data_IF_207663501498
#
_entry.id   IF_207663501498
#
_cell.length_a   1.000
_cell.length_b   1.000
_cell.length_c   1.000
_cell.angle_alpha   90.00
_cell.angle_beta   90.00
_cell.angle_gamma   90.00
#
_symmetry.space_group_name_H-M   'P 1'
#
loop_
_entity.id
_entity.type
_entity.pdbx_description
1 polymer ?
#
# COMPACT_ATOMS: atom_id res chain seq x y z
N UNK A 1 -86.59 28.74 -0.57
CA UNK A 1 -85.50 29.08 -1.37
C UNK A 1 -84.44 28.13 -1.56
N UNK A 2 -84.58 27.30 -2.81
CA UNK A 2 -83.33 26.19 -2.74
C UNK A 2 -83.09 25.04 -1.97
N UNK A 3 -83.26 23.95 -2.54
CA UNK A 3 -82.86 22.62 -3.19
C UNK A 3 -81.21 22.26 -2.91
N UNK A 4 -80.99 21.11 -2.60
CA UNK A 4 -81.45 19.79 -3.14
C UNK A 4 -80.60 18.55 -2.06
N UNK A 5 -81.69 17.83 -2.57
CA UNK A 5 -81.28 16.13 -2.76
C UNK A 5 -80.16 15.16 -1.70
N UNK A 6 -80.74 14.24 -1.30
CA UNK A 6 -80.74 13.31 -0.94
C UNK A 6 -80.58 12.38 -1.93
N UNK A 7 -79.47 11.34 -0.88
CA UNK A 7 -79.18 9.89 -1.76
C UNK A 7 -78.05 9.29 -0.96
N UNK A 8 -77.68 8.47 -0.05
CA UNK A 8 -78.52 6.83 -0.01
C UNK A 8 -77.31 6.03 0.74
N UNK A 9 -78.15 5.20 1.01
CA UNK A 9 -77.00 3.76 2.25
C UNK A 9 -76.49 3.34 1.09
N UNK A 10 -75.05 2.64 1.27
CA UNK A 10 -74.74 1.63 1.29
C UNK A 10 -73.91 1.29 3.13
N UNK A 11 -74.17 0.16 3.35
CA UNK A 11 -73.49 -0.70 4.77
C UNK A 11 -72.50 -1.52 3.55
N UNK A 12 -71.39 -1.43 4.03
CA UNK A 12 -70.58 -3.13 3.69
C UNK A 12 -70.08 -3.41 5.23
N UNK A 13 -70.24 -4.27 5.54
CA UNK A 13 -69.66 -4.91 6.66
C UNK A 13 -68.68 -5.63 5.91
N UNK A 14 -67.22 -5.41 6.26
CA UNK A 14 -65.67 -5.42 5.96
C UNK A 14 -65.68 -6.99 7.17
N UNK A 15 -65.54 -7.89 6.89
CA UNK A 15 -65.29 -9.26 7.25
C UNK A 15 -63.78 -9.21 7.17
N UNK A 16 -63.31 -8.90 7.66
CA UNK A 16 -61.77 -9.16 7.66
C UNK A 16 -61.27 -10.42 7.59
N UNK A 17 -61.38 -11.03 6.30
CA UNK A 17 -60.76 -12.34 6.08
C UNK A 17 -59.47 -12.09 6.91
N UNK A 18 -59.51 -13.36 7.71
CA UNK A 18 -57.88 -13.83 8.40
C UNK A 18 -57.31 -14.68 7.50
N UNK A 19 -56.48 -13.88 6.50
CA UNK A 19 -55.80 -14.59 5.59
C UNK A 19 -54.48 -14.34 6.27
N UNK A 20 -54.10 -15.39 6.40
CA UNK A 20 -52.40 -15.68 6.95
C UNK A 20 -51.95 -15.23 5.33
N UNK A 21 -50.87 -14.25 5.79
CA UNK A 21 -50.24 -14.07 4.57
C UNK A 21 -48.40 -13.65 4.89
N UNK A 22 -47.94 -14.88 5.33
CA UNK A 22 -46.35 -14.61 4.98
C UNK A 22 -45.71 -14.26 3.96
N UNK A 23 -46.30 -13.10 3.22
CA UNK A 23 -45.79 -12.87 2.07
C UNK A 23 -45.38 -11.39 1.78
N UNK A 24 -44.69 -11.03 2.25
CA UNK A 24 -43.65 -9.78 1.96
C UNK A 24 -42.31 -9.82 2.36
N UNK A 25 -41.62 -10.50 2.47
CA UNK A 25 -40.39 -10.67 3.32
C UNK A 25 -39.23 -10.78 2.28
N UNK A 26 -39.73 -11.16 0.98
CA UNK A 26 -38.69 -11.16 -0.07
C UNK A 26 -39.00 -10.40 -1.20
N UNK A 27 -38.04 -9.71 -1.69
CA UNK A 27 -37.96 -8.31 -2.64
C UNK A 27 -37.37 -9.36 -4.00
N UNK A 28 -37.92 -8.65 -5.13
CA UNK A 28 -37.06 -7.92 -6.79
C UNK A 28 -36.74 -7.31 -6.99
N UNK A 29 -35.15 -6.99 -6.82
CA UNK A 29 -34.92 -5.73 -6.83
C UNK A 29 -33.89 -5.79 -7.94
N UNK A 30 -33.21 -4.53 -8.80
CA UNK A 30 -32.03 -4.55 -9.66
C UNK A 30 -32.43 -2.95 -9.65
N UNK A 31 -30.50 -2.69 -9.15
CA UNK A 31 -30.53 -1.64 -9.34
C UNK A 31 -28.75 -1.86 -9.72
N UNK A 32 -28.64 -0.71 -10.21
CA UNK A 32 -26.66 -0.79 -11.26
C UNK A 32 -26.02 0.71 -10.63
N UNK A 33 -24.88 0.92 -10.23
CA UNK A 33 -23.95 1.70 -9.76
C UNK A 33 -24.72 3.05 -8.97
N UNK A 34 -25.53 2.49 -8.17
CA UNK A 34 -26.68 3.38 -6.72
C UNK A 34 -26.02 3.36 -5.70
N UNK A 35 -25.63 5.02 -5.02
CA UNK A 35 -25.33 4.56 -3.85
C UNK A 35 -26.10 4.22 -2.56
N UNK A 36 -25.55 3.42 -1.31
CA UNK A 36 -26.27 2.96 -0.44
C UNK A 36 -27.61 3.53 -0.04
N UNK A 37 -27.54 4.90 0.10
CA UNK A 37 -28.91 5.70 0.34
C UNK A 37 -29.94 5.32 -0.50
N UNK A 38 -29.55 5.98 -1.64
CA UNK A 38 -30.47 5.77 -3.14
C UNK A 38 -30.90 4.06 -2.83
N UNK A 39 -30.25 3.29 -2.93
CA UNK A 39 -30.54 1.83 -2.65
C UNK A 39 -31.47 1.80 -1.34
N UNK A 40 -31.21 2.19 0.15
CA UNK A 40 -32.20 1.47 0.91
C UNK A 40 -33.79 2.51 0.56
N UNK A 41 -33.52 3.71 0.01
CA UNK A 41 -34.45 4.72 0.00
C UNK A 41 -35.22 3.78 -1.39
N UNK A 42 -34.80 2.92 -2.42
CA UNK A 42 -35.33 2.08 -3.35
C UNK A 42 -36.16 1.18 -2.61
N UNK A 43 -35.45 0.11 -1.61
CA UNK A 43 -36.33 -0.48 -0.69
C UNK A 43 -36.85 0.05 0.03
N UNK A 44 -37.04 0.98 1.04
CA UNK A 44 -38.34 1.61 1.20
C UNK A 44 -39.20 1.58 0.91
N UNK A 45 -39.27 1.96 -0.54
CA UNK A 45 -40.24 2.10 -1.21
C UNK A 45 -41.16 0.94 -1.85
N UNK A 46 -40.23 -0.26 -2.17
CA UNK A 46 -40.84 -1.34 -2.47
C UNK A 46 -41.44 -2.44 -1.68
N UNK A 47 -41.24 -2.12 -0.42
CA UNK A 47 -40.99 -3.07 0.70
C UNK A 47 -41.89 -2.65 1.60
N UNK A 48 -41.98 -1.35 2.21
CA UNK A 48 -42.75 -1.04 3.35
C UNK A 48 -41.87 -0.56 4.41
N UNK A 49 -40.73 -1.46 4.23
CA UNK A 49 -39.46 -1.00 5.53
C UNK A 49 -38.84 0.19 5.84
N UNK A 50 -38.71 1.43 6.56
CA UNK A 50 -38.76 2.44 6.90
C UNK A 50 -36.67 2.34 7.66
N UNK A 51 -35.87 2.53 7.06
CA UNK A 51 -34.30 2.54 7.36
C UNK A 51 -34.51 3.94 8.45
N UNK A 52 -33.96 3.57 9.76
CA UNK A 52 -32.82 4.34 10.56
C UNK A 52 -31.72 4.35 10.65
N UNK A 53 -30.93 5.59 10.67
CA UNK A 53 -29.15 5.36 10.80
C UNK A 53 -28.56 6.70 10.62
N UNK A 54 -27.37 6.81 11.15
CA UNK A 54 -26.33 8.31 10.99
C UNK A 54 -25.82 8.11 9.57
N UNK A 55 -26.69 9.43 9.01
CA UNK A 55 -26.03 9.61 7.68
C UNK A 55 -24.22 9.44 7.32
N UNK A 56 -23.82 10.29 8.63
CA UNK A 56 -22.30 9.91 8.55
C UNK A 56 -21.98 8.86 8.51
N UNK A 57 -22.25 7.69 8.77
CA UNK A 57 -21.94 6.65 9.18
C UNK A 57 -22.07 5.63 7.66
N UNK A 58 -22.77 6.11 6.86
CA UNK A 58 -22.86 5.57 5.21
C UNK A 58 -21.54 5.71 4.66
N UNK A 59 -21.21 4.66 4.20
CA UNK A 59 -19.93 4.79 3.10
C UNK A 59 -20.45 6.02 2.08
N UNK A 60 -19.61 7.17 2.03
CA UNK A 60 -19.92 7.91 1.20
C UNK A 60 -19.11 7.54 -0.72
N UNK A 61 -19.57 7.35 -1.73
CA UNK A 61 -18.82 7.65 -2.92
C UNK A 61 -19.02 6.63 -3.07
N UNK A 62 -19.17 5.21 -2.15
CA UNK A 62 -19.79 3.49 -2.93
C UNK A 62 -20.66 3.05 -3.77
N UNK A 63 -21.24 2.37 -4.70
CA UNK A 63 -21.40 2.30 -5.67
C UNK A 63 -22.09 0.81 -5.59
N UNK A 64 -23.16 0.54 -5.77
CA UNK A 64 -23.92 -0.64 -5.30
C UNK A 64 -24.33 -1.22 -6.63
N UNK A 65 -24.32 -2.40 -7.02
CA UNK A 65 -24.90 -3.04 -8.05
C UNK A 65 -25.23 -4.29 -7.99
N UNK A 66 -26.93 -4.86 -7.56
CA UNK A 66 -27.59 -6.09 -7.51
C UNK A 66 -28.70 -6.18 -8.56
N UNK A 67 -28.88 -7.50 -8.80
CA UNK A 67 -29.86 -8.07 -9.45
C UNK A 67 -30.71 -9.28 -8.54
N UNK A 68 -31.45 -9.31 -8.34
CA UNK A 68 -31.99 -10.29 -7.23
C UNK A 68 -33.60 -10.87 -7.78
N UNK A 69 -34.10 -11.92 -7.57
CA UNK A 69 -35.62 -12.08 -7.58
C UNK A 69 -36.20 -12.80 -6.63
N UNK A 70 -36.91 -12.45 -5.33
CA UNK A 70 -37.17 -13.10 -4.20
C UNK A 70 -36.22 -13.45 -3.15
N UNK A 71 -35.50 -12.29 -2.95
CA UNK A 71 -34.47 -12.04 -1.76
C UNK A 71 -35.11 -11.84 -0.36
N UNK A 72 -34.80 -12.27 0.32
CA UNK A 72 -35.31 -12.32 1.67
C UNK A 72 -34.55 -10.83 1.89
N UNK A 73 -35.31 -10.06 2.67
CA UNK A 73 -34.70 -8.67 3.26
C UNK A 73 -33.53 -8.17 4.14
N UNK A 74 -33.44 -9.56 5.08
CA UNK A 74 -32.69 -9.73 5.74
C UNK A 74 -31.20 -10.32 5.19
N UNK A 75 -31.36 -11.23 3.94
CA UNK A 75 -30.18 -11.55 3.76
C UNK A 75 -29.55 -10.40 2.11
N UNK A 76 -30.43 -9.68 2.09
CA UNK A 76 -30.56 -8.42 0.91
C UNK A 76 -29.52 -7.44 1.98
N UNK A 77 -29.69 -7.00 3.08
CA UNK A 77 -28.95 -6.04 3.93
C UNK A 77 -27.93 -6.82 4.30
N UNK A 78 -27.61 -8.08 4.71
CA UNK A 78 -26.26 -8.59 4.80
C UNK A 78 -25.43 -8.51 3.58
N UNK A 79 -25.98 -8.63 2.49
CA UNK A 79 -25.11 -8.76 1.25
C UNK A 79 -24.90 -6.98 1.15
N UNK A 80 -25.92 -5.97 1.14
CA UNK A 80 -25.60 -4.63 1.19
C UNK A 80 -24.63 -3.96 2.07
N UNK A 81 -24.72 -4.23 3.55
CA UNK A 81 -23.92 -3.85 4.51
C UNK A 81 -22.70 -4.88 4.96
N UNK A 82 -22.42 -6.21 4.46
CA UNK A 82 -21.12 -7.35 3.87
C UNK A 82 -19.88 -6.20 3.32
N UNK A 83 -18.71 -5.76 4.65
CA UNK A 83 -17.58 -5.20 4.50
C UNK A 83 -17.79 -3.69 4.91
N UNK A 84 -18.56 -3.34 5.63
CA UNK A 84 -19.29 -1.92 6.29
C UNK A 84 -19.08 -2.54 7.48
N UNK A 85 -18.88 -1.75 8.81
CA UNK A 85 -18.88 -1.66 10.08
C UNK A 85 -20.31 -1.21 10.44
N UNK A 86 -20.98 -1.74 9.59
CA UNK A 86 -22.50 -1.40 10.22
C UNK A 86 -23.16 -2.73 10.17
N UNK A 87 -23.98 -2.98 11.26
CA UNK A 87 -24.93 -4.08 11.32
C UNK A 87 -26.66 -3.48 11.03
N UNK A 88 -27.25 -4.42 10.83
CA UNK A 88 -28.99 -4.48 11.31
C UNK A 88 -29.45 -4.94 12.11
N UNK A 89 -30.74 -4.52 12.39
CA UNK A 89 -31.75 -4.85 13.39
C UNK A 89 -32.76 -4.46 12.80
N UNK A 90 -34.04 -5.24 13.00
CA UNK A 90 -34.91 -4.82 12.57
C UNK A 90 -36.28 -4.98 14.08
N UNK A 91 -37.26 -4.38 13.93
CA UNK A 91 -38.03 -4.16 15.18
C UNK A 91 -39.36 -3.78 13.87
N UNK A 92 -40.14 -4.60 13.83
CA UNK A 92 -41.67 -4.71 13.27
C UNK A 92 -40.68 -4.02 11.69
N UNK A 93 -41.79 -2.77 11.01
CA UNK A 93 -41.40 -2.28 9.99
C UNK A 93 -40.56 -1.47 10.21
N UNK A 94 -40.18 -0.71 11.02
CA UNK A 94 -38.06 -0.04 10.95
C UNK A 94 -37.21 -1.19 10.77
N UNK A 95 -36.16 -0.75 10.15
CA UNK A 95 -34.72 -1.18 10.22
C UNK A 95 -33.82 -0.26 10.54
N UNK A 96 -33.10 -0.79 11.82
CA UNK A 96 -32.05 0.27 11.85
C UNK A 96 -30.48 -0.10 11.70
N UNK A 97 -30.02 0.75 11.09
CA UNK A 97 -28.42 0.48 10.83
C UNK A 97 -27.43 1.31 11.59
N UNK A 98 -27.01 0.17 12.06
CA UNK A 98 -25.52 1.11 13.53
C UNK A 98 -23.94 0.61 12.91
N UNK A 99 -23.44 1.50 13.56
CA UNK A 99 -22.19 0.50 13.80
C UNK A 99 -22.12 -0.32 14.84
N UNK A 100 -21.62 -1.13 14.68
CA UNK A 100 -21.33 -3.13 15.85
C UNK A 100 -20.88 -2.12 16.78
N UNK A 101 -21.23 -2.64 17.77
CA UNK A 101 -20.84 -2.45 19.19
C UNK A 101 -20.14 -3.50 19.76
N UNK A 102 -19.11 -3.20 19.92
CA UNK A 102 -17.70 -3.74 20.40
C UNK A 102 -16.52 -3.30 20.67
N UNK A 103 -16.64 -2.26 21.29
CA UNK A 103 -15.35 -1.54 22.23
C UNK A 103 -15.40 -2.12 23.74
N UNK A 104 -14.79 -3.31 23.71
CA UNK A 104 -14.13 -3.29 25.20
C UNK A 104 -12.81 -2.94 25.36
N UNK A 105 -12.28 -2.18 25.88
CA UNK A 105 -10.60 -1.59 26.33
C UNK A 105 -10.06 -3.03 27.19
N UNK A 106 -9.32 -3.56 26.32
CA UNK A 106 -8.30 -3.81 26.97
C UNK A 106 -7.33 -4.58 26.14
N UNK A 107 -5.94 -4.23 26.44
CA UNK A 107 -4.56 -5.08 25.83
C UNK A 107 -3.91 -4.67 24.64
N UNK A 108 -2.93 -4.36 24.37
CA UNK A 108 -1.58 -3.82 23.60
C UNK A 108 -1.67 -5.85 23.58
N UNK A 109 -2.13 -6.59 22.93
CA UNK A 109 -1.37 -7.64 21.43
C UNK A 109 -1.15 -7.50 20.33
N UNK A 110 -0.34 -6.63 19.41
CA UNK A 110 -0.47 -6.47 18.27
C UNK A 110 0.11 -7.82 17.86
N UNK A 111 -0.77 -8.49 17.30
CA UNK A 111 -0.73 -10.12 16.06
C UNK A 111 -1.26 -10.82 16.96
N UNK A 112 -2.42 -11.27 16.14
CA UNK A 112 -3.04 -13.01 16.31
C UNK A 112 -4.23 -12.99 15.28
N UNK A 113 -4.78 -12.16 14.84
CA UNK A 113 -5.37 -12.31 13.88
C UNK A 113 -4.98 -12.60 12.56
N UNK A 114 -6.35 -13.15 11.55
CA UNK A 114 -5.64 -13.10 9.98
C UNK A 114 -6.91 -13.30 9.74
N UNK A 115 -6.80 -12.21 8.40
CA UNK A 115 -8.68 -12.21 7.09
C UNK A 115 -7.90 -12.63 6.35
N UNK A 116 -9.01 -12.76 5.41
CA UNK A 116 -9.21 -13.36 3.95
C UNK A 116 -9.41 -12.14 3.80
N UNK A 117 -9.03 -12.04 2.49
CA UNK A 117 -9.81 -10.81 1.29
C UNK A 117 -9.90 -11.65 -0.13
N UNK A 118 -11.12 -11.36 -0.66
CA UNK A 118 -12.22 -11.74 -1.91
C UNK A 118 -12.03 -10.56 -2.33
N UNK A 119 -12.79 -11.00 -3.57
CA UNK A 119 -13.81 -10.09 -4.45
C UNK A 119 -13.30 -10.04 -6.05
N UNK A 120 -14.46 -9.33 -6.86
CA UNK A 120 -13.95 -9.64 -8.46
C UNK A 120 -13.09 -8.19 -9.22
N UNK A 121 -12.65 -8.65 -10.34
CA UNK A 121 -11.58 -8.01 -10.97
C UNK A 121 -12.45 -7.34 -12.24
N UNK A 122 -12.95 -6.25 -12.47
CA UNK A 122 -13.92 -5.82 -13.85
C UNK A 122 -12.95 -4.96 -14.80
N UNK A 123 -13.63 -4.72 -15.90
CA UNK A 123 -12.96 -4.19 -16.71
C UNK A 123 -14.16 -2.18 -16.65
N UNK A 124 -13.78 -1.19 -16.02
CA UNK A 124 -14.92 -0.26 -16.00
C UNK A 124 -15.84 -0.09 -16.90
N UNK A 125 -16.01 -0.12 -18.17
CA UNK A 125 -16.80 0.31 -18.92
C UNK A 125 -17.62 -1.38 -19.56
N UNK A 126 -17.02 -1.76 -19.61
CA UNK A 126 -18.06 -2.91 -20.26
C UNK A 126 -18.46 -4.07 -19.04
N UNK A 127 -17.72 -4.17 -17.93
CA UNK A 127 -18.09 -4.67 -16.52
C UNK A 127 -17.59 -5.99 -17.29
N UNK A 128 -17.06 -6.33 -18.46
CA UNK A 128 -16.26 -7.82 -17.85
C UNK A 128 -15.36 -8.13 -17.19
N UNK A 129 -15.27 -9.67 -16.77
CA UNK A 129 -14.46 -9.71 -16.12
C UNK A 129 -13.42 -10.04 -16.41
N UNK A 130 -12.02 -9.76 -15.80
CA UNK A 130 -10.48 -9.59 -16.16
C UNK A 130 -9.83 -10.60 -15.62
N UNK A 131 -9.43 -11.74 -16.42
CA UNK A 131 -8.84 -12.90 -15.94
C UNK A 131 -7.23 -12.35 -16.01
N UNK A 132 -6.42 -13.12 -14.69
CA UNK A 132 -4.85 -12.69 -15.07
C UNK A 132 -4.53 -11.29 -14.21
N UNK A 133 -4.99 -10.74 -13.31
CA UNK A 133 -5.22 -9.80 -12.98
C UNK A 133 -4.25 -10.00 -11.56
N UNK A 134 -2.97 -9.29 -11.21
CA UNK A 134 -1.75 -9.72 -10.12
C UNK A 134 -3.11 -9.08 -8.90
N UNK A 135 -3.41 -9.70 -8.01
CA UNK A 135 -4.27 -8.82 -6.84
C UNK A 135 -2.98 -9.25 -5.54
N UNK A 136 -2.52 -8.54 -4.73
CA UNK A 136 -1.14 -8.13 -3.75
C UNK A 136 -1.12 -6.98 -2.81
N UNK A 137 -0.87 -7.50 -2.03
CA UNK A 137 -0.64 -6.35 -0.50
C UNK A 137 0.44 -5.99 -1.14
N UNK A 138 0.42 -4.25 -1.28
CA UNK A 138 2.34 -3.61 -1.57
C UNK A 138 3.28 -3.93 -0.62
N UNK A 139 4.52 -4.70 -1.39
CA UNK A 139 5.88 -4.38 -0.16
C UNK A 139 5.82 -5.89 0.16
N UNK A 140 4.74 -6.82 0.29
CA UNK A 140 5.16 -7.95 0.39
C UNK A 140 4.90 -9.76 -0.46
N UNK A 141 5.05 -10.57 -0.08
CA UNK A 141 4.82 -11.78 -0.45
C UNK A 141 3.58 -12.08 -0.83
N UNK A 142 2.60 -11.42 0.16
CA UNK A 142 0.80 -11.81 -0.24
C UNK A 142 0.47 -11.30 -1.59
N UNK A 143 -0.20 -11.79 -2.37
CA UNK A 143 -0.70 -12.18 -3.72
C UNK A 143 -1.21 -13.21 -3.96
N UNK A 144 -2.22 -13.56 -5.05
CA UNK A 144 -3.06 -13.84 -6.08
C UNK A 144 -2.71 -13.12 -7.71
N UNK A 145 -3.63 -14.41 -7.82
CA UNK A 145 -4.20 -13.95 -9.24
C UNK A 145 -5.96 -14.30 -9.93
N UNK A 146 -6.70 -13.46 -10.43
CA UNK A 146 -7.82 -13.51 -10.56
C UNK A 146 -8.31 -14.81 -12.20
N UNK A 147 -9.18 -15.44 -11.40
CA UNK A 147 -9.44 -16.67 -12.60
C UNK A 147 -10.07 -15.95 -13.29
N UNK A 148 -10.19 -16.69 -14.62
CA UNK A 148 -11.21 -16.90 -15.46
C UNK A 148 -12.79 -16.19 -15.51
N UNK A 149 -13.45 -16.02 -14.46
CA UNK A 149 -14.30 -15.23 -14.21
C UNK A 149 -13.96 -13.59 -13.36
N UNK A 150 -12.67 -13.57 -12.95
CA UNK A 150 -12.20 -12.39 -12.64
C UNK A 150 -12.36 -12.46 -10.92
N UNK A 151 -12.66 -13.67 -10.69
CA UNK A 151 -12.28 -13.57 -8.37
C UNK A 151 -11.03 -13.61 -8.27
N UNK A 152 -10.65 -13.62 -7.46
CA UNK A 152 -9.41 -13.74 -6.75
C UNK A 152 -10.29 -13.89 -4.86
N UNK A 153 -8.67 -14.60 -4.08
CA UNK A 153 -9.00 -14.40 -2.68
C UNK A 153 -7.62 -14.73 -2.62
N UNK A 154 -7.33 -13.71 -1.17
CA UNK A 154 -6.03 -13.90 -0.41
C UNK A 154 -6.20 -14.24 1.13
N UNK A 155 -5.56 -15.26 1.18
CA UNK A 155 -6.05 -15.77 2.69
C UNK A 155 -4.39 -15.60 3.80
N UNK A 156 -4.86 -15.46 4.95
CA UNK A 156 -3.28 -15.30 5.78
C UNK A 156 -3.10 -14.03 5.95
N UNK A 157 -3.87 -12.67 5.79
CA UNK A 157 -3.51 -11.52 5.26
C UNK A 157 -3.03 -11.27 7.35
N UNK A 158 -2.79 -10.93 7.80
CA UNK A 158 -2.11 -10.48 9.30
C UNK A 158 -3.40 -9.11 9.26
N UNK A 159 -3.87 -9.08 10.84
CA UNK A 159 -4.34 -7.90 11.37
C UNK A 159 -3.16 -6.30 10.82
N UNK A 160 -3.66 -5.01 10.34
CA UNK A 160 -2.44 -4.52 10.17
C UNK A 160 -3.49 -3.11 9.10
N UNK A 161 -2.82 -2.20 8.50
CA UNK A 161 -3.41 -1.00 7.52
C UNK A 161 -2.62 -1.66 6.09
N UNK A 162 -3.36 -1.53 5.26
CA UNK A 162 -2.47 -2.21 3.87
C UNK A 162 -2.52 -1.72 2.47
N UNK A 163 -2.37 -1.41 1.53
CA UNK A 163 -2.60 -1.36 0.25
C UNK A 163 -2.44 -2.30 -0.87
N UNK A 164 -3.74 -2.60 -0.88
CA UNK A 164 -4.39 -3.42 -1.88
C UNK A 164 -4.14 -3.33 -3.13
N UNK A 165 -3.70 -3.92 -4.21
CA UNK A 165 -2.91 -3.39 -5.59
C UNK A 165 -3.22 -4.53 -6.56
N UNK A 166 -4.06 -3.52 -7.48
CA UNK A 166 -4.63 -4.62 -9.02
C UNK A 166 -3.89 -3.99 -9.86
N UNK A 167 -3.11 -5.11 -10.56
CA UNK A 167 -1.87 -4.96 -11.57
C UNK A 167 -2.16 -5.83 -12.78
N UNK A 168 -2.08 -4.97 -14.01
CA UNK A 168 -2.23 -6.28 -15.11
C UNK A 168 -1.93 -5.25 -16.21
N UNK A 169 -1.41 -5.47 -17.26
CA UNK A 169 -0.43 -5.10 -18.50
C UNK A 169 -1.38 -4.39 -19.43
N UNK A 170 -2.88 -4.74 -19.85
CA UNK A 170 -3.72 -3.69 -20.56
C UNK A 170 -4.74 -2.78 -19.80
N UNK A 171 -4.18 -3.06 -18.24
CA UNK A 171 -5.05 -1.89 -17.48
C UNK A 171 -4.24 -0.71 -16.32
N UNK A 172 -5.01 0.07 -16.43
CA UNK A 172 -5.02 1.21 -15.68
C UNK A 172 -4.29 0.02 -13.69
N UNK A 173 -3.31 1.00 -13.15
CA UNK A 173 -3.06 0.47 -12.34
C UNK A 173 -4.37 1.01 -11.13
N UNK A 174 -4.74 -0.16 -10.64
CA UNK A 174 -5.61 0.80 -9.25
C UNK A 174 -5.59 0.03 -8.07
N UNK A 175 -5.39 0.97 -6.55
CA UNK A 175 -4.92 0.29 -5.36
C UNK A 175 -5.94 1.01 -4.87
N UNK A 176 -5.97 0.43 -3.31
CA UNK A 176 -7.11 0.78 -2.26
C UNK A 176 -6.70 0.63 -0.90
N UNK A 177 -6.53 1.49 -0.40
CA UNK A 177 -6.14 1.37 1.19
C UNK A 177 -7.10 0.87 1.90
N UNK A 178 -6.70 -0.16 2.63
CA UNK A 178 -7.61 -0.79 4.15
C UNK A 178 -7.38 -1.48 5.10
N UNK A 179 -7.80 -1.70 6.25
CA UNK A 179 -7.13 -2.16 7.52
C UNK A 179 -7.81 -3.31 7.88
N UNK A 180 -7.33 -4.68 7.97
CA UNK A 180 -7.16 -5.89 8.24
C UNK A 180 -7.78 -5.75 9.53
N UNK A 181 -8.57 -5.78 10.18
CA UNK A 181 -9.20 -6.06 11.48
C UNK A 181 -10.11 -7.01 11.78
N UNK A 182 -9.89 -7.44 13.03
CA UNK A 182 -10.98 -8.90 13.61
C UNK A 182 -10.84 -9.74 12.49
N UNK A 183 -11.25 -11.37 12.92
CA UNK A 183 -10.66 -12.54 12.08
C UNK A 183 -12.30 -12.88 11.34
N UNK A 184 -11.97 -11.54 10.55
CA UNK A 184 -13.65 -11.39 8.99
C UNK A 184 -13.05 -11.61 7.70
N UNK A 185 -13.96 -12.16 7.09
CA UNK A 185 -13.25 -11.96 5.46
C UNK A 185 -14.07 -10.78 5.06
N UNK A 186 -12.84 -10.04 4.12
CA UNK A 186 -13.34 -8.49 3.19
C UNK A 186 -13.29 -8.93 2.06
N UNK A 187 -14.47 -7.93 1.62
CA UNK A 187 -15.04 -8.22 0.03
C UNK A 187 -14.33 -6.77 -0.77
N UNK A 188 -13.13 -6.64 -1.13
CA UNK A 188 -13.16 -5.73 -1.79
C UNK A 188 -12.63 -5.90 -4.21
N UNK A 189 -13.35 -5.43 -4.16
CA UNK A 189 -13.89 -5.42 -6.26
C UNK A 189 -12.99 -4.33 -7.17
N UNK A 190 -12.14 -5.04 -7.62
CA UNK A 190 -11.58 -3.98 -8.31
C UNK A 190 -12.04 -3.54 -10.37
N UNK A 191 -12.44 -2.14 -10.55
CA UNK A 191 -12.79 -1.79 -11.61
C UNK A 191 -11.86 -1.07 -11.95
N UNK A 192 -10.84 -1.68 -13.23
CA UNK A 192 -10.30 -1.20 -13.72
C UNK A 192 -10.70 -0.58 -15.81
N UNK A 193 -10.03 0.74 -15.56
CA UNK A 193 -10.06 0.96 -17.30
C UNK A 193 -8.77 0.44 -17.89
N UNK A 194 -8.67 0.50 -19.29
CA UNK A 194 -7.90 0.13 -19.89
C UNK A 194 -7.00 1.40 -19.99
N UNK A 195 -5.81 0.84 -20.04
CA UNK A 195 -4.39 1.71 -20.85
C UNK A 195 -4.82 1.97 -22.04
N UNK A 196 -5.25 3.69 -22.14
CA UNK A 196 -5.55 3.76 -23.78
C UNK A 196 -3.89 4.62 -23.84
N UNK A 197 -3.31 3.39 -24.73
CA UNK A 197 -2.00 4.25 -25.34
C UNK A 197 -2.70 5.07 -26.70
N UNK A 198 -2.55 6.46 -26.19
CA UNK A 198 -2.60 7.27 -26.94
C UNK A 198 -1.26 7.42 -27.34
N UNK A 199 -1.28 7.46 -28.64
CA UNK A 199 -0.26 7.58 -29.99
C UNK A 199 -0.86 8.58 -30.51
N UNK A 200 -1.00 9.94 -29.74
CA UNK A 200 -1.23 11.18 -30.04
C UNK A 200 0.07 12.18 -29.70
N UNK A 201 0.55 12.70 -30.83
CA UNK A 201 1.02 13.66 -31.31
C UNK A 201 2.23 14.46 -30.16
N UNK A 202 2.95 15.28 -30.59
CA UNK A 202 3.71 16.12 -29.95
C UNK A 202 2.51 17.38 -29.58
N UNK A 203 2.56 17.55 -28.38
CA UNK A 203 1.96 18.75 -28.08
C UNK A 203 3.08 19.43 -26.76
N UNK A 204 4.06 19.90 -27.00
CA UNK A 204 4.83 20.74 -26.75
C UNK A 204 4.96 21.23 -25.27
N UNK A 205 5.45 20.05 -24.08
CA UNK A 205 5.94 20.10 -22.73
C UNK A 205 6.76 19.40 -22.29
N UNK A 206 6.64 17.87 -23.59
CA UNK A 206 7.25 16.70 -22.81
C UNK A 206 8.76 16.65 -23.05
N UNK A 207 10.00 16.46 -21.86
CA UNK A 207 11.25 16.39 -22.39
C UNK A 207 11.66 15.65 -23.42
N UNK A 208 12.59 15.52 -24.30
CA UNK A 208 13.09 14.94 -25.18
C UNK A 208 13.23 13.12 -25.14
N UNK A 209 12.68 12.40 -25.64
CA UNK A 209 12.92 11.18 -25.98
C UNK A 209 14.54 10.29 -26.13
N UNK A 210 15.20 9.78 -25.17
CA UNK A 210 16.01 9.39 -25.54
C UNK A 210 16.25 8.49 -26.81
N UNK A 211 17.79 8.73 -27.64
CA UNK A 211 17.58 7.65 -29.02
C UNK A 211 17.72 6.67 -28.47
N UNK A 212 17.74 5.57 -29.31
CA UNK A 212 18.00 3.67 -29.27
C UNK A 212 19.28 4.03 -29.40
N UNK A 213 19.95 4.51 -29.67
CA UNK A 213 21.97 4.17 -29.56
C UNK A 213 22.42 4.87 -28.59
N UNK A 214 21.43 5.81 -27.61
CA UNK A 214 21.83 6.28 -26.25
C UNK A 214 20.78 5.16 -25.15
N UNK A 215 20.06 4.75 -25.58
CA UNK A 215 19.43 4.00 -24.18
C UNK A 215 19.95 3.29 -23.63
N UNK A 216 21.51 2.97 -24.33
CA UNK A 216 22.14 1.72 -23.37
C UNK A 216 22.92 2.46 -22.32
N UNK A 217 23.12 4.05 -22.22
CA UNK A 217 23.92 4.62 -21.46
C UNK A 217 23.02 5.04 -20.45
N UNK A 218 21.52 5.54 -20.80
CA UNK A 218 20.38 5.88 -19.44
C UNK A 218 20.08 4.24 -19.02
N UNK A 219 19.85 3.26 -19.44
CA UNK A 219 19.40 2.52 -18.91
C UNK A 219 20.91 1.57 -17.84
N UNK A 220 21.84 1.75 -17.99
CA UNK A 220 22.37 1.55 -16.69
C UNK A 220 22.75 2.87 -15.59
N UNK A 221 21.87 3.78 -16.26
CA UNK A 221 22.04 4.95 -14.80
C UNK A 221 20.77 4.66 -14.27
N UNK A 222 20.11 4.24 -14.74
CA UNK A 222 18.74 3.87 -14.73
C UNK A 222 18.79 2.96 -13.19
N UNK A 223 19.57 1.47 -14.23
CA UNK A 223 19.83 0.37 -13.16
C UNK A 223 20.93 0.55 -11.67
N UNK A 224 21.53 1.78 -12.20
CA UNK A 224 22.48 2.27 -11.08
C UNK A 224 21.90 2.70 -10.12
N UNK A 225 21.23 3.78 -10.57
CA UNK A 225 20.20 4.78 -9.35
C UNK A 225 18.86 3.89 -8.76
N UNK A 226 18.08 2.80 -9.28
CA UNK A 226 16.81 2.43 -8.90
C UNK A 226 17.45 0.25 -8.26
N UNK A 227 18.17 0.49 -8.67
CA UNK A 227 18.79 -0.98 -8.25
C UNK A 227 19.81 -0.99 -7.17
N UNK A 228 20.73 -0.22 -7.26
CA UNK A 228 21.60 0.65 -6.24
C UNK A 228 23.11 0.01 -7.22
N UNK A 229 24.19 -0.23 -5.99
CA UNK A 229 25.45 -0.37 -6.50
C UNK A 229 26.28 -1.67 -5.53
N UNK A 230 25.05 -2.13 -4.52
CA UNK A 230 25.83 -3.64 -3.34
C UNK A 230 25.87 -4.59 -4.38
N UNK A 231 26.68 -5.75 -3.17
CA UNK A 231 26.84 -6.46 -3.81
C UNK A 231 25.42 -7.63 -4.25
N UNK A 232 24.02 -7.16 -3.54
CA UNK A 232 22.97 -7.60 -4.08
C UNK A 232 22.81 -6.72 -5.20
N UNK A 233 22.75 -5.84 -5.96
CA UNK A 233 22.14 -4.93 -7.29
C UNK A 233 23.12 -5.74 -8.44
N UNK A 234 24.23 -6.50 -8.13
CA UNK A 234 25.48 -6.80 -8.88
C UNK A 234 24.73 -8.29 -9.69
N UNK A 235 23.56 -9.22 -8.97
CA UNK A 235 23.03 -10.18 -8.85
C UNK A 235 21.38 -9.95 -9.17
N UNK A 236 20.88 -8.53 -9.57
CA UNK A 236 20.21 -8.54 -10.17
C UNK A 236 19.69 -8.08 -11.85
N UNK A 237 18.60 -8.71 -12.27
CA UNK A 237 18.22 -8.52 -13.81
C UNK A 237 16.86 -7.85 -13.66
N UNK A 238 16.62 -6.83 -14.27
CA UNK A 238 14.94 -6.19 -15.17
C UNK A 238 15.19 -7.28 -15.99
N UNK A 239 14.17 -8.31 -16.14
CA UNK A 239 14.20 -9.33 -17.40
C UNK A 239 13.35 -8.72 -18.28
N UNK A 240 12.55 -7.66 -18.32
CA UNK A 240 11.60 -6.97 -19.66
C UNK A 240 12.17 -5.07 -19.64
N UNK A 241 13.44 -5.03 -20.01
CA UNK A 241 14.14 -3.61 -19.92
C UNK A 241 13.60 -3.22 -20.82
N UNK A 242 13.20 -3.66 -22.17
CA UNK A 242 12.60 -2.67 -23.08
C UNK A 242 11.10 -2.10 -22.70
N UNK A 243 10.56 -2.83 -21.34
CA UNK A 243 9.56 -1.40 -21.02
C UNK A 243 9.63 -0.34 -20.77
N UNK A 244 11.11 0.09 -20.24
CA UNK A 244 11.45 1.39 -19.77
C UNK A 244 11.78 2.35 -21.47
N UNK A 245 11.43 3.71 -21.31
CA UNK A 245 11.82 4.46 -21.66
C UNK A 245 12.16 5.69 -20.92
N UNK A 246 13.09 6.66 -21.27
CA UNK A 246 13.72 7.56 -20.95
C UNK A 246 13.49 9.02 -21.94
N UNK A 247 13.67 9.91 -21.16
CA UNK A 247 13.73 11.09 -21.10
C UNK A 247 15.10 12.09 -21.18
N UNK A 248 15.57 12.97 -20.97
CA UNK A 248 16.93 13.86 -20.78
C UNK A 248 16.68 15.19 -21.23
N UNK A 249 16.22 16.37 -20.27
CA UNK A 249 16.55 17.40 -20.16
C UNK A 249 17.91 17.86 -20.30
N UNK A 250 18.51 18.56 -21.13
CA UNK A 250 19.92 19.23 -21.16
C UNK A 250 19.68 20.40 -20.46
N UNK A 251 18.41 21.49 -20.29
CA UNK A 251 18.39 22.61 -20.17
C UNK A 251 18.52 22.27 -18.29
N UNK A 252 17.58 21.65 -17.85
CA UNK A 252 17.05 21.37 -16.45
C UNK A 252 18.43 20.12 -15.94
N UNK A 253 18.75 19.53 -16.69
CA UNK A 253 19.62 18.44 -16.45
C UNK A 253 18.36 17.19 -15.66
N UNK A 254 17.62 17.12 -15.66
CA UNK A 254 16.93 16.29 -15.15
C UNK A 254 16.39 14.85 -16.44
N UNK A 255 16.43 13.65 -15.35
CA UNK A 255 16.83 12.52 -16.13
C UNK A 255 15.24 11.90 -15.28
N UNK A 256 14.69 11.51 -16.39
CA UNK A 256 13.22 10.53 -16.26
C UNK A 256 13.06 9.58 -16.81
N UNK A 257 12.53 8.12 -15.91
CA UNK A 257 12.22 6.91 -16.37
C UNK A 257 10.56 6.41 -16.41
N UNK A 258 9.87 5.83 -17.44
CA UNK A 258 8.44 5.49 -17.64
C UNK A 258 8.93 3.78 -17.94
N UNK A 259 7.92 3.14 -17.19
CA UNK A 259 8.15 1.94 -17.44
C UNK A 259 6.22 1.50 -17.89
N UNK A 260 6.52 0.72 -19.25
CA UNK A 260 4.88 0.93 -20.08
C UNK A 260 4.56 -0.56 -19.68
N UNK A 261 5.25 -1.38 -18.22
CA UNK A 261 4.42 -2.32 -17.60
C UNK A 261 5.13 -3.06 -16.66
N UNK A 262 4.82 -3.75 -15.45
CA UNK A 262 5.59 -3.51 -14.20
C UNK A 262 6.97 -4.10 -14.46
N UNK A 263 7.94 -3.91 -14.11
CA UNK A 263 9.05 -4.27 -14.55
C UNK A 263 9.39 -5.35 -13.86
N UNK A 264 9.57 -6.65 -14.03
CA UNK A 264 10.43 -7.93 -13.48
C UNK A 264 11.53 -8.05 -13.42
N UNK A 265 11.54 -7.82 -12.02
CA UNK A 265 13.06 -8.07 -11.52
C UNK A 265 13.62 -9.16 -10.65
N UNK A 266 14.49 -10.46 -11.30
CA UNK A 266 15.07 -11.22 -10.81
C UNK A 266 16.00 -10.92 -10.14
N UNK A 267 15.96 -11.12 -8.69
CA UNK A 267 17.13 -10.97 -7.25
C UNK A 267 17.66 -12.50 -7.20
N UNK A 268 18.60 -12.74 -7.32
CA UNK A 268 19.40 -14.41 -7.57
C UNK A 268 19.94 -14.20 -5.97
N UNK A 269 20.59 -12.69 -5.70
CA UNK A 269 21.14 -12.54 -3.96
C UNK A 269 20.05 -12.95 -3.15
N UNK A 270 18.79 -12.17 -3.04
CA UNK A 270 18.42 -12.75 -2.01
C UNK A 270 16.88 -13.64 -2.31
N UNK A 271 17.04 -14.33 -3.55
CA UNK A 271 16.10 -15.78 -4.02
C UNK A 271 14.74 -15.21 -4.23
N UNK A 272 14.40 -13.58 -4.97
CA UNK A 272 12.91 -13.24 -5.08
C UNK A 272 13.18 -13.00 -6.53
N UNK A 273 11.50 -13.02 -7.13
CA UNK A 273 11.52 -12.36 -8.28
C UNK A 273 10.26 -11.13 -7.46
N UNK A 274 10.77 -10.07 -8.14
CA UNK A 274 9.90 -8.61 -7.77
C UNK A 274 9.45 -8.26 -8.63
N UNK A 275 8.00 -8.52 -8.63
CA UNK A 275 7.06 -7.18 -10.11
C UNK A 275 6.61 -5.71 -8.82
N UNK A 276 7.09 -4.54 -10.40
CA UNK A 276 7.67 -3.26 -9.44
C UNK A 276 6.51 -2.59 -10.46
N UNK A 277 5.70 -2.02 -10.31
CA UNK A 277 5.04 -0.75 -11.03
C UNK A 277 5.81 0.16 -10.67
N UNK A 278 6.05 0.88 -11.75
CA UNK A 278 7.15 2.30 -11.53
C UNK A 278 6.27 3.30 -11.61
N UNK A 279 5.65 4.26 -10.48
CA UNK A 279 5.11 5.29 -10.54
C UNK A 279 5.78 6.44 -10.76
N UNK A 280 7.21 6.37 -10.18
CA UNK A 280 7.59 7.70 -10.42
C UNK A 280 9.20 7.45 -10.36
N UNK A 281 10.33 8.16 -11.80
CA UNK A 281 11.31 7.75 -11.49
C UNK A 281 11.96 9.05 -12.04
N UNK A 282 12.83 9.65 -10.98
CA UNK A 282 13.59 11.20 -11.25
C UNK A 282 14.88 11.12 -11.14
N UNK A 283 15.29 11.78 -11.38
CA UNK A 283 16.89 12.15 -11.02
C UNK A 283 17.57 13.77 -11.91
N UNK A 284 17.76 14.24 -10.85
CA UNK A 284 18.24 15.58 -10.57
C UNK A 284 19.79 15.95 -10.45
N UNK A 285 20.29 16.91 -10.29
CA UNK A 285 21.67 16.75 -10.37
C UNK A 285 22.40 16.36 -8.55
N UNK A 286 21.14 16.40 -7.83
CA UNK A 286 21.53 16.62 -6.34
C UNK A 286 21.34 14.99 -5.97
N UNK A 287 19.38 14.74 -6.61
CA UNK A 287 19.01 13.44 -5.90
C UNK A 287 18.75 12.43 -7.12
N UNK A 288 18.02 11.23 -6.65
CA UNK A 288 17.33 10.35 -7.60
C UNK A 288 15.94 10.19 -6.11
N UNK A 289 14.75 10.12 -6.79
CA UNK A 289 13.23 10.16 -6.77
C UNK A 289 12.39 8.70 -7.42
N UNK A 290 12.24 7.84 -6.71
CA UNK A 290 11.13 6.95 -7.39
C UNK A 290 10.71 6.55 -6.23
N UNK A 291 9.36 6.39 -6.79
CA UNK A 291 8.43 4.97 -5.60
C UNK A 291 7.55 4.31 -6.94
N UNK A 292 6.79 3.44 -6.02
CA UNK A 292 6.09 2.32 -7.08
C UNK A 292 5.34 1.59 -6.34
N UNK A 293 5.00 0.55 -6.52
CA UNK A 293 3.96 -0.73 -6.03
C UNK A 293 4.61 -2.15 -6.38
N UNK A 294 5.10 -2.84 -5.34
CA UNK A 294 6.20 -3.61 -5.43
C UNK A 294 5.07 -5.10 -4.79
N UNK A 295 5.26 -5.95 -5.49
CA UNK A 295 5.52 -7.44 -5.23
C UNK A 295 6.58 -8.68 -5.37
N UNK A 296 7.01 -8.99 -3.63
CA UNK A 296 7.49 -10.47 -4.13
C UNK A 296 7.46 -11.49 -4.57
N UNK A 297 7.81 -11.89 -4.93
CA UNK A 297 7.35 -13.54 -5.59
C UNK A 297 9.13 -14.14 -4.70
N UNK A 298 8.60 -15.44 -3.51
CA UNK A 298 9.92 -16.46 -3.43
C UNK A 298 10.38 -17.11 -4.28
N UNK A 299 11.31 -17.28 -4.85
CA UNK A 299 12.12 -18.43 -5.83
C UNK A 299 12.49 -19.68 -5.12
N UNK A 300 11.96 -21.01 -6.09
CA UNK A 300 12.89 -21.96 -5.33
C UNK A 300 14.06 -22.45 -5.37
N UNK A 301 15.04 -22.56 -4.55
CA UNK A 301 16.27 -22.97 -4.36
C UNK A 301 16.74 -23.75 -4.93
N UNK A 302 17.63 -24.15 -6.08
CA UNK A 302 18.21 -25.19 -6.79
C UNK A 302 18.92 -26.03 -5.90
N UNK A 303 19.15 -25.58 -4.84
CA UNK A 303 19.85 -26.75 -3.86
C UNK A 303 19.84 -26.13 -2.61
N UNK A 304 20.02 -26.78 -1.44
CA UNK A 304 20.65 -26.33 0.04
C UNK A 304 21.44 -25.12 0.20
N UNK A 305 22.65 -25.36 -0.92
CA UNK A 305 23.78 -24.18 -0.33
C UNK A 305 23.17 -22.83 -1.59
N UNK A 306 22.29 -23.09 -1.86
CA UNK A 306 21.81 -21.55 -2.31
C UNK A 306 20.84 -21.46 -1.04
N UNK A 307 19.99 -21.98 -0.80
CA UNK A 307 18.70 -21.64 0.47
C UNK A 307 19.73 -21.04 1.57
N UNK A 308 20.42 -21.47 1.43
CA UNK A 308 21.70 -21.39 3.32
C UNK A 308 22.12 -19.69 2.25
N UNK A 309 22.55 -19.53 1.52
CA UNK A 309 22.90 -18.56 0.83
C UNK A 309 22.36 -17.17 0.95
N UNK A 310 21.10 -17.94 0.13
CA UNK A 310 19.77 -16.47 0.16
C UNK A 310 19.38 -16.03 1.74
N UNK A 311 19.23 -17.18 2.56
CA UNK A 311 18.63 -16.58 4.45
C UNK A 311 19.73 -16.32 4.88
N UNK A 312 21.14 -16.03 4.71
CA UNK A 312 22.38 -15.53 5.21
C UNK A 312 22.26 -13.92 4.41
N UNK A 313 22.22 -13.66 2.92
CA UNK A 313 21.87 -12.59 2.30
C UNK A 313 20.57 -12.04 2.72
N UNK A 314 19.52 -12.35 2.85
CA UNK A 314 18.19 -11.71 3.74
C UNK A 314 18.47 -10.99 4.84
N UNK A 315 18.90 -12.23 5.63
CA UNK A 315 18.94 -11.54 7.05
C UNK A 315 20.18 -10.66 6.53
N UNK A 316 21.26 -9.97 6.58
CA UNK A 316 22.19 -9.01 6.11
C UNK A 316 21.26 -7.89 5.57
N UNK A 317 20.46 -7.89 4.41
CA UNK A 317 20.14 -6.84 4.08
C UNK A 317 18.44 -6.47 5.21
N UNK A 318 18.21 -7.25 5.82
CA UNK A 318 17.09 -7.04 6.81
C UNK A 318 17.52 -6.12 8.02
N UNK A 319 18.93 -6.61 8.57
CA UNK A 319 19.34 -6.19 9.62
C UNK A 319 20.13 -4.94 9.77
N UNK A 320 19.88 -3.79 10.20
CA UNK A 320 20.41 -2.42 9.78
C UNK A 320 19.48 -1.60 8.92
N UNK A 321 18.59 -2.14 8.07
CA UNK A 321 17.68 -1.36 7.54
C UNK A 321 16.78 -0.20 7.58
N UNK A 322 15.81 0.35 6.71
CA UNK A 322 15.32 1.56 6.87
C UNK A 322 14.20 0.83 7.60
N UNK A 323 13.68 -0.79 6.73
CA UNK A 323 11.93 -1.42 7.40
C UNK A 323 13.01 -1.95 8.95
N UNK A 324 13.88 -2.48 9.10
CA UNK A 324 14.18 -2.70 10.43
C UNK A 324 14.23 -1.73 11.59
N UNK A 325 14.47 -0.66 11.25
CA UNK A 325 14.40 0.77 12.03
C UNK A 325 13.08 0.92 12.21
N UNK A 326 12.25 1.59 11.40
CA UNK A 326 11.26 1.51 11.94
C UNK A 326 10.16 0.25 12.36
N UNK A 327 10.09 -0.90 12.26
CA UNK A 327 9.92 -1.61 13.07
C UNK A 327 10.05 -1.76 14.23
N UNK A 328 11.27 -1.48 14.62
CA UNK A 328 11.93 -1.16 16.02
C UNK A 328 11.34 -0.15 16.72
N UNK A 329 11.36 1.05 16.18
CA UNK A 329 10.52 1.94 16.42
C UNK A 329 9.50 2.05 16.70
N UNK A 330 8.60 1.32 16.10
CA UNK A 330 7.34 0.99 16.06
C UNK A 330 7.22 0.21 17.69
N UNK A 331 7.60 -0.56 17.98
CA UNK A 331 8.04 -1.98 18.89
C UNK A 331 8.18 -0.83 19.62
N UNK A 332 9.04 -0.34 19.63
CA UNK A 332 9.71 0.32 21.15
C UNK A 332 10.89 0.04 21.43
N UNK A 333 11.46 -0.72 20.23
CA UNK A 333 12.83 -1.46 20.96
C UNK A 333 14.10 -0.89 19.63
N UNK A 334 14.49 0.36 19.63
CA UNK A 334 15.62 0.71 18.94
C UNK A 334 16.42 0.64 19.74
N UNK A 335 16.57 0.85 20.90
CA UNK A 335 17.74 0.18 21.62
C UNK A 335 18.69 -1.26 22.09
N UNK A 336 17.42 -2.17 22.24
CA UNK A 336 17.66 -3.67 22.05
C UNK A 336 18.32 -3.85 20.74
N UNK A 337 17.68 -3.20 19.77
CA UNK A 337 17.77 -3.77 18.38
C UNK A 337 19.02 -2.97 18.03
N UNK A 338 19.61 -1.98 18.36
CA UNK A 338 21.06 -1.42 18.67
C UNK A 338 21.13 -0.37 17.58
N UNK A 339 19.67 0.12 17.38
CA UNK A 339 19.70 1.64 16.57
C UNK A 339 19.86 2.43 17.94
N UNK A 340 20.67 3.69 17.56
CA UNK A 340 20.28 4.98 18.26
C UNK A 340 19.93 6.08 17.51
N UNK A 341 19.15 7.23 17.42
CA UNK A 341 18.77 8.50 16.70
C UNK A 341 19.47 9.64 17.19
N UNK A 342 19.82 10.76 16.32
CA UNK A 342 20.22 11.79 16.81
C UNK A 342 19.76 13.26 16.17
N UNK A 343 19.09 14.00 17.01
CA UNK A 343 18.96 15.19 16.44
C UNK A 343 20.11 15.95 15.55
N UNK A 344 20.13 16.37 14.22
CA UNK A 344 20.95 17.27 14.21
C UNK A 344 19.95 18.19 13.06
N UNK A 345 20.97 19.08 13.30
CA UNK A 345 20.44 21.28 12.65
C UNK A 345 21.06 20.85 10.89
N UNK A 346 21.76 20.57 10.76
CA UNK A 346 22.68 20.55 9.55
C UNK A 346 23.50 19.75 9.11
N UNK A 347 23.28 19.24 8.24
CA UNK A 347 24.15 17.77 7.55
C UNK A 347 26.03 17.67 8.08
N UNK A 348 26.06 19.61 7.94
CA UNK A 348 27.74 19.56 7.77
C UNK A 348 28.26 19.84 9.33
N UNK A 349 27.11 20.21 10.66
CA UNK A 349 27.42 19.93 11.72
C UNK A 349 27.70 18.61 12.40
N UNK A 350 27.53 17.04 11.72
CA UNK A 350 27.91 16.05 11.66
C UNK A 350 29.44 15.90 12.14
N UNK A 351 30.42 16.76 11.89
CA UNK A 351 31.66 16.53 12.13
C UNK A 351 32.06 17.39 13.24
N UNK A 352 31.38 18.47 13.67
CA UNK A 352 31.62 19.43 14.63
C UNK A 352 31.14 20.06 16.02
N UNK A 353 29.76 19.03 16.18
CA UNK A 353 29.15 19.14 17.50
C UNK A 353 28.92 18.08 17.99
N UNK A 354 28.62 18.48 19.16
CA UNK A 354 28.10 17.19 20.24
C UNK A 354 26.70 17.01 19.77
N UNK A 355 26.50 15.96 19.19
CA UNK A 355 25.34 15.07 18.64
C UNK A 355 23.97 15.12 19.43
N UNK A 356 22.80 15.48 19.77
CA UNK A 356 22.00 15.80 20.84
C UNK A 356 21.37 13.72 20.30
N UNK A 357 21.48 12.62 21.11
CA UNK A 357 20.69 11.75 21.47
C UNK A 357 19.54 12.11 21.68
N UNK A 358 18.43 11.63 20.86
CA UNK A 358 16.47 11.74 21.22
C UNK A 358 16.24 10.91 21.49
N UNK A 359 15.03 10.53 21.82
CA UNK A 359 14.25 9.32 22.47
C UNK A 359 12.99 9.05 21.08
N UNK A 360 12.38 7.63 20.84
CA UNK A 360 11.85 7.20 20.18
C UNK A 360 10.50 8.63 20.01
N UNK A 361 10.08 8.43 21.14
CA UNK A 361 9.12 9.92 21.53
C UNK A 361 8.79 10.75 20.98
N UNK A 362 10.16 11.65 20.81
CA UNK A 362 10.38 12.71 20.20
C UNK A 362 10.07 12.97 18.40
N UNK A 363 10.16 11.99 18.18
CA UNK A 363 10.01 11.60 16.50
C UNK A 363 8.43 10.67 16.08
N UNK A 364 8.65 10.20 17.20
CA UNK A 364 6.98 9.05 16.53
C UNK A 364 5.86 9.56 17.70
N UNK A 365 4.77 9.46 17.32
CA UNK A 365 3.46 9.57 17.35
C UNK A 365 2.96 8.45 16.87
N UNK A 366 1.31 8.04 17.54
CA UNK A 366 0.30 7.59 17.12
C UNK A 366 -0.15 8.54 16.00
N UNK A 367 -0.29 7.69 14.81
CA UNK A 367 -1.42 7.82 13.78
C UNK A 367 -2.79 8.05 13.80
N UNK A 368 -3.28 8.18 12.50
CA UNK A 368 -4.89 8.54 12.85
C UNK A 368 -5.93 7.33 13.00
N UNK A 369 -5.13 6.25 13.16
CA UNK A 369 -5.23 4.68 13.69
C UNK A 369 -4.58 3.95 14.46
N UNK A 370 -5.23 3.13 15.12
CA UNK A 370 -4.09 2.05 15.71
C UNK A 370 -3.24 0.94 14.95
N UNK A 371 -2.72 1.22 13.69
CA UNK A 371 -2.12 0.42 12.93
C UNK A 371 -1.12 1.47 12.08
N UNK A 372 -1.04 2.68 12.47
CA UNK A 372 -0.66 4.23 11.84
C UNK A 372 0.29 4.48 12.93
N UNK A 373 1.40 5.34 12.86
CA UNK A 373 2.26 6.01 13.45
C UNK A 373 2.13 7.39 12.56
N UNK A 374 2.62 8.14 12.98
CA UNK A 374 3.16 9.65 12.83
C UNK A 374 4.29 9.58 13.00
N UNK A 375 5.31 10.11 11.75
CA UNK A 375 6.30 10.63 11.97
C UNK A 375 6.91 11.82 12.22
N UNK A 376 7.27 12.66 12.75
CA UNK A 376 7.27 14.40 12.96
C UNK A 376 8.40 14.47 13.48
N UNK A 377 9.56 15.52 13.05
CA UNK A 377 10.63 16.29 13.31
C UNK A 377 11.05 17.40 12.71
N UNK A 378 11.49 17.99 13.26
CA UNK A 378 11.89 19.73 12.55
C UNK A 378 13.14 19.66 12.02
N UNK A 379 13.76 19.11 11.89
CA UNK A 379 15.93 18.86 11.94
C UNK A 379 15.94 17.87 11.28
N UNK A 380 17.49 17.17 10.96
CA UNK A 380 17.63 16.11 10.59
C UNK A 380 17.51 15.15 11.40
N UNK A 381 17.41 13.67 11.47
CA UNK A 381 17.12 12.60 11.70
C UNK A 381 18.36 11.67 11.86
N UNK A 382 19.38 11.96 12.80
CA UNK A 382 20.68 10.60 12.18
C UNK A 382 20.40 9.66 13.03
N UNK A 383 20.87 8.28 12.05
CA UNK A 383 20.27 7.05 12.57
C UNK A 383 21.32 5.94 12.66
N UNK A 384 21.97 5.70 13.23
CA UNK A 384 23.02 4.84 14.31
C UNK A 384 22.65 3.48 13.87
N UNK A 385 23.22 2.51 13.61
CA UNK A 385 23.14 1.35 13.84
C UNK A 385 24.52 0.70 14.29
N UNK A 386 24.40 0.15 15.52
CA UNK A 386 25.97 -0.11 16.06
C UNK A 386 26.09 -1.71 16.09
N UNK A 387 25.59 -2.59 15.02
CA UNK A 387 25.40 -3.75 15.10
C UNK A 387 26.26 -4.16 13.79
N UNK A 388 26.06 -3.15 12.96
CA UNK A 388 27.04 -3.26 11.48
C UNK A 388 27.64 -2.06 11.49
N UNK A 389 28.95 -2.35 10.47
CA UNK A 389 29.90 -1.25 9.79
C UNK A 389 29.38 -1.15 8.30
N UNK A 390 29.81 0.10 8.56
CA UNK A 390 29.77 0.68 6.57
C UNK A 390 30.77 -0.29 5.69
N UNK A 391 29.62 -0.79 4.92
CA UNK A 391 30.49 -1.60 3.76
C UNK A 391 31.33 -1.19 3.47
N UNK A 392 32.87 -1.63 2.72
CA UNK A 392 33.48 -0.93 1.61
C UNK A 392 33.22 -0.66 0.66
N UNK A 393 32.24 -1.39 -0.16
CA UNK A 393 31.14 -1.29 -1.28
C UNK A 393 31.10 0.09 -1.32
N UNK A 394 30.27 0.34 -0.37
CA UNK A 394 29.12 1.82 -0.03
C UNK A 394 30.36 2.75 0.23
N UNK A 395 31.65 2.76 1.02
CA UNK A 395 32.46 3.43 1.32
C UNK A 395 33.37 3.59 -0.05
N UNK A 396 33.57 2.71 -0.70
CA UNK A 396 34.10 3.15 -2.33
C UNK A 396 33.20 3.87 -3.42
N UNK A 397 31.85 4.12 -2.88
CA UNK A 397 30.80 4.39 -3.94
C UNK A 397 30.79 5.89 -3.27
N UNK A 398 31.26 6.29 -2.29
CA UNK A 398 31.47 8.24 -1.88
C UNK A 398 32.35 8.63 -2.60
N UNK A 399 31.95 9.61 -3.18
CA UNK A 399 32.89 11.09 -3.50
C UNK A 399 33.57 11.61 -2.57
N UNK A 400 34.29 12.54 -2.63
CA UNK A 400 35.50 13.13 -1.89
C UNK A 400 34.77 14.64 -1.09
N UNK A 401 33.79 14.93 -1.94
CA UNK A 401 32.79 16.11 -1.59
C UNK A 401 31.70 15.09 -0.78
N UNK A 402 31.40 13.92 -1.32
CA UNK A 402 30.07 13.20 -0.10
C UNK A 402 31.13 12.99 1.48
N UNK A 403 31.71 12.41 1.06
CA UNK A 403 32.85 11.91 2.30
C UNK A 403 32.90 13.17 3.29
N UNK A 404 33.23 14.38 2.69
CA UNK A 404 33.32 15.83 3.37
C UNK A 404 32.36 16.42 3.82
N UNK A 405 31.18 16.58 2.89
CA UNK A 405 30.11 16.85 3.29
C UNK A 405 28.85 16.49 4.59
N UNK A 406 28.64 15.11 4.20
CA UNK A 406 27.68 14.39 4.99
C UNK A 406 27.89 13.65 6.29
N UNK A 407 29.17 13.56 6.38
CA UNK A 407 29.81 12.86 8.21
C UNK A 407 29.75 11.86 8.09
N UNK A 408 29.19 11.12 6.52
CA UNK A 408 28.96 9.24 6.83
C UNK A 408 30.00 8.51 6.20
N UNK A 409 31.11 9.15 6.21
CA UNK A 409 32.53 8.60 5.92
C UNK A 409 33.31 8.77 7.00
N UNK A 410 34.45 7.86 6.63
CA UNK A 410 35.96 7.94 7.65
C UNK A 410 36.20 9.17 7.93
N UNK A 411 36.33 9.84 9.01
CA UNK A 411 36.94 11.53 8.92
C UNK A 411 38.28 11.17 8.99
N UNK A 412 39.26 11.86 8.37
CA UNK A 412 40.45 12.07 7.83
C UNK A 412 41.30 11.80 8.49
N UNK A 413 42.92 10.86 8.29
CA UNK A 413 43.55 10.90 8.67
C UNK A 413 44.63 9.42 8.47
N UNK A 414 45.18 9.36 7.23
CA UNK A 414 46.22 8.26 6.99
C UNK A 414 46.12 6.77 7.49
N UNK A 415 45.04 6.50 8.22
CA UNK A 415 44.95 5.26 8.40
C UNK A 415 43.54 5.07 8.42
N UNK A 416 42.19 6.07 8.19
CA UNK A 416 40.85 6.22 7.59
C UNK A 416 40.24 5.29 7.07
N UNK A 417 40.95 3.94 6.84
CA UNK A 417 39.68 2.98 6.78
C UNK A 417 39.28 2.31 7.35
N UNK A 418 38.91 2.73 8.87
CA UNK A 418 37.94 1.86 9.34
C UNK A 418 36.91 1.92 9.28
N UNK A 419 35.79 0.97 9.07
CA UNK A 419 34.27 1.16 8.88
C UNK A 419 34.26 1.79 10.62
N UNK A 420 32.99 2.81 10.27
CA UNK A 420 32.03 3.21 11.56
C UNK A 420 30.98 2.15 11.62
N UNK A 421 30.32 2.43 12.68
CA UNK A 421 29.08 2.02 12.75
C UNK A 421 27.92 2.46 11.62
N UNK A 422 27.45 1.78 10.83
CA UNK A 422 27.00 2.12 9.89
C UNK A 422 25.38 3.29 9.90
N UNK A 423 25.75 4.14 9.83
CA UNK A 423 24.82 5.80 9.84
C UNK A 423 23.91 6.36 7.93
N UNK A 424 22.84 6.52 8.46
CA UNK A 424 22.12 7.54 7.76
C UNK A 424 21.10 8.16 8.66
N UNK A 425 20.38 9.16 7.33
CA UNK A 425 19.86 10.52 8.27
C UNK A 425 18.55 10.67 6.90
N UNK A 426 17.63 11.10 7.81
CA UNK A 426 16.04 11.23 7.46
C UNK A 426 16.15 12.85 7.69
N UNK A 427 15.19 13.01 6.42
CA UNK A 427 14.93 14.39 6.61
C UNK A 427 13.53 14.45 5.54
N UNK A 428 12.59 15.29 6.29
CA UNK A 428 11.12 15.57 6.30
C UNK A 428 10.58 16.41 5.06
N UNK A 429 10.14 15.95 4.36
CA UNK A 429 9.79 17.11 2.84
C UNK A 429 8.20 17.62 3.02
N UNK A 430 7.88 17.62 4.50
CA UNK A 430 6.18 17.83 4.99
C UNK A 430 6.48 17.68 6.30
N UNK A 431 5.66 18.32 6.83
CA UNK A 431 5.14 18.61 8.19
C UNK A 431 5.42 17.24 9.32
N UNK A 432 4.90 15.72 8.61
CA UNK A 432 5.26 14.55 9.10
C UNK A 432 4.83 13.12 7.67
N UNK A 433 4.99 12.37 8.17
CA UNK A 433 4.72 11.31 7.13
C UNK A 433 3.93 10.11 7.87
N UNK A 434 3.10 9.15 7.13
CA UNK A 434 2.61 8.16 8.30
C UNK A 434 3.19 7.61 7.68
N UNK A 435 3.57 6.36 8.86
CA UNK A 435 4.15 4.77 8.72
C UNK A 435 3.06 3.73 8.89
N UNK A 436 2.73 2.72 8.29
CA UNK A 436 1.89 1.24 8.66
C UNK A 436 2.66 0.53 9.54
N UNK A 437 2.16 -0.38 10.32
CA UNK A 437 2.41 -1.47 11.06
C UNK A 437 3.46 -2.08 11.08
N UNK A 438 4.01 -2.14 9.55
CA UNK A 438 5.56 -2.73 8.88
C UNK A 438 6.55 -1.97 8.67
N UNK A 439 6.37 -0.53 8.95
CA UNK A 439 7.18 0.45 9.16
C UNK A 439 7.18 0.92 7.81
N UNK A 440 6.20 0.60 6.34
CA UNK A 440 6.28 0.98 5.31
C UNK A 440 5.58 2.87 5.56
N UNK A 441 6.02 3.65 4.72
CA UNK A 441 5.88 4.96 4.12
C UNK A 441 4.46 5.28 3.34
N UNK A 442 3.49 6.00 3.76
CA UNK A 442 2.04 6.03 2.69
C UNK A 442 2.43 7.24 1.78
N UNK A 443 3.38 7.94 2.09
CA UNK A 443 3.57 9.36 1.46
C UNK A 443 5.33 9.37 0.43
N UNK A 444 5.70 8.42 0.23
CA UNK A 444 6.77 8.01 -0.71
C UNK A 444 8.05 9.49 -0.55
N UNK A 445 7.59 10.56 -1.11
CA UNK A 445 8.20 11.38 -1.41
C UNK A 445 8.28 12.79 -0.20
N UNK A 446 7.88 12.20 0.84
CA UNK A 446 7.20 12.84 2.10
C UNK A 446 8.67 12.76 2.94
N UNK A 447 10.09 11.67 2.63
CA UNK A 447 10.69 11.60 3.49
C UNK A 447 12.10 11.17 2.54
N UNK A 448 13.23 11.94 2.90
CA UNK A 448 14.00 11.12 2.19
C UNK A 448 15.35 10.80 2.48
N UNK A 449 16.15 10.21 2.46
CA UNK A 449 17.38 9.57 2.84
C UNK A 449 19.01 9.12 2.70
N UNK A 450 19.21 10.24 3.49
CA UNK A 450 20.59 10.32 3.14
C UNK A 450 21.98 9.46 3.77
N UNK A 451 23.07 9.17 3.05
CA UNK A 451 24.09 7.94 3.47
C UNK A 451 23.65 6.92 3.18
N UNK A 452 24.16 5.38 4.07
CA UNK A 452 23.72 4.30 3.72
C UNK A 452 22.81 3.85 3.28
N UNK A 453 21.62 4.08 3.61
CA UNK A 453 20.02 3.70 3.36
C UNK A 453 19.95 4.20 1.86
N UNK A 454 20.62 5.45 1.33
CA UNK A 454 20.54 5.84 -0.02
C UNK A 454 21.12 5.46 -0.96
N UNK A 455 22.45 4.25 -0.50
CA UNK A 455 23.34 3.78 -1.00
C UNK A 455 22.26 2.35 -1.82
N UNK A 456 21.19 1.27 -0.58
CA UNK A 456 20.82 0.32 -0.36
C UNK A 456 19.45 0.73 -1.25
N UNK A 457 18.96 0.32 -2.53
CA UNK A 457 18.07 0.61 -3.23
C UNK A 457 17.12 -0.53 -3.63
N UNK A 458 16.73 -0.68 -4.37
CA UNK A 458 15.79 -1.88 -5.08
C UNK A 458 16.11 -3.07 -4.69
N UNK A 459 17.25 -3.55 -5.24
CA UNK A 459 18.05 -4.86 -4.83
C UNK A 459 18.35 -5.30 -3.62
N UNK A 460 18.30 -4.06 -2.40
CA UNK A 460 18.50 -4.82 -1.14
C UNK A 460 16.97 -4.81 -0.44
N UNK A 461 15.90 -4.45 -1.16
CA UNK A 461 14.74 -4.40 -0.58
C UNK A 461 14.40 -6.41 -0.25
N UNK A 462 13.62 -6.15 0.87
CA UNK A 462 12.76 -7.07 1.74
C UNK A 462 11.35 -6.98 1.53
N UNK A 463 10.78 -8.01 1.83
CA UNK A 463 9.53 -7.92 2.13
C UNK A 463 9.07 -7.27 3.43
N UNK A 464 8.22 -6.58 3.16
CA UNK A 464 7.83 -6.30 4.63
C UNK A 464 7.20 -7.34 5.82
N UNK A 465 6.70 -8.31 5.00
CA UNK A 465 5.93 -9.61 5.64
C UNK A 465 7.67 -10.03 6.07
N UNK A 466 8.69 -9.98 5.64
CA UNK A 466 9.52 -10.65 6.01
C UNK A 466 10.15 -10.73 7.66
N UNK A 467 10.44 -12.21 7.93
CA UNK A 467 10.40 -12.30 9.67
C UNK A 467 11.94 -12.98 9.72
N UNK A 468 13.06 -12.42 9.79
CA UNK A 468 14.12 -13.36 10.42
C UNK A 468 14.42 -14.77 11.18
N UNK A 469 13.10 -14.34 12.35
CA UNK A 469 13.05 -15.46 13.21
C UNK A 469 12.39 -16.63 12.65
N UNK A 470 11.23 -16.32 11.39
CA UNK A 470 10.77 -17.39 11.05
C UNK A 470 11.46 -17.80 9.57
N UNK A 471 12.11 -16.75 9.26
CA UNK A 471 13.06 -17.92 8.31
C UNK A 471 13.67 -19.04 8.36
N UNK A 472 13.05 -19.98 8.39
CA UNK A 472 13.55 -21.65 8.01
C UNK A 472 13.72 -21.99 6.60
N UNK A 473 13.98 -20.85 5.60
CA UNK A 473 14.22 -22.02 4.40
C UNK A 473 15.51 -22.67 4.56
#
# INVERSE_FOLDING_TARGET
>A
MRWKWLFGFVLFAFLHSVKGQDTTDTLSLSFKDLPLEIVLDSITYKSGYYFSYNADAIPKGSLYTLTRKGIHIDNLLNILLVGTMLEHSRYEDQIIIRAKQGVSKEGVDGSRGKVQITGWVREYRSKNAIEGVNVFINGTTIGTVTDQYGNYRLTDVPHGSYILVFSHVAYELASYSFKAENNNSYAINGLLDFKVRTLDQIEIISDPIVSEDEWPRYYRMFKKEFLGSSANASRCEILNAESLDFSYNEDTRVFTGEAQEPLIILNEALGYQVSYELEHFERDDDRTSFYGKARFTPLDPESNRIRKKWRKNRMKSYYGSITHFFKSLIADELKEEGFRIYSVKDVSEIFNKKMVEIEPDDILARGTNRYEWKLDFDDYVMVSYDKEVESTQYLSSLNEDEISSNGLGPTSGINSHQPGAQKSMLELKRTYVTLDHNGQIKEPLGLTTIGYWSWERVADLMPADYDPKADNL
#
